data_IF_376416193645
#
_entry.id   IF_376416193645
#
_cell.length_a   1.000
_cell.length_b   1.000
_cell.length_c   1.000
_cell.angle_alpha   90.00
_cell.angle_beta   90.00
_cell.angle_gamma   90.00
#
_symmetry.space_group_name_H-M   'P 1'
#
loop_
_entity.id
_entity.type
_entity.pdbx_description
1 polymer ?
#
# COMPACT_ATOMS: atom_id res chain seq x y z
N UNK A 1 49.30 -24.10 -13.50
CA UNK A 1 48.53 -23.18 -13.70
C UNK A 1 46.97 -23.78 -13.90
N UNK A 2 46.77 -23.58 -13.05
CA UNK A 2 45.37 -23.41 -12.13
C UNK A 2 44.40 -22.51 -11.70
N UNK A 3 44.29 -21.74 -12.48
CA UNK A 3 43.46 -20.47 -12.31
C UNK A 3 41.85 -21.23 -12.88
N UNK A 4 41.12 -21.50 -12.08
CA UNK A 4 39.17 -21.68 -12.61
C UNK A 4 38.78 -20.83 -12.05
N UNK A 5 38.03 -20.34 -12.87
CA UNK A 5 36.87 -19.50 -12.39
C UNK A 5 35.65 -19.19 -13.48
N UNK A 6 34.63 -19.37 -12.71
CA UNK A 6 33.73 -18.21 -12.77
C UNK A 6 32.85 -18.09 -11.98
N UNK A 7 33.13 -16.88 -11.11
CA UNK A 7 32.13 -16.57 -10.29
C UNK A 7 30.94 -16.27 -10.97
N UNK A 8 29.69 -17.14 -9.97
CA UNK A 8 28.47 -16.76 -10.93
C UNK A 8 27.40 -16.69 -9.45
N UNK A 9 27.06 -15.64 -9.47
CA UNK A 9 25.72 -15.03 -8.64
C UNK A 9 25.27 -15.46 -6.99
N UNK A 10 24.58 -14.54 -6.39
CA UNK A 10 24.56 -14.57 -4.78
C UNK A 10 23.11 -15.23 -4.31
N UNK A 11 23.76 -15.42 -2.84
CA UNK A 11 22.64 -16.32 -1.73
C UNK A 11 20.93 -15.83 -1.64
N UNK A 12 20.40 -16.91 -2.18
CA UNK A 12 18.56 -16.02 -2.42
C UNK A 12 18.70 -15.80 -0.74
N UNK A 13 18.29 -14.80 -0.46
CA UNK A 13 17.85 -14.51 1.21
C UNK A 13 16.55 -15.02 1.45
N UNK A 14 16.13 -16.62 2.35
CA UNK A 14 15.13 -16.60 2.92
C UNK A 14 14.04 -15.46 3.05
N UNK A 15 13.00 -15.19 2.30
CA UNK A 15 11.85 -14.50 2.48
C UNK A 15 11.31 -15.36 3.71
N UNK A 16 11.71 -15.05 5.10
CA UNK A 16 10.58 -15.56 6.27
C UNK A 16 9.25 -15.06 5.84
N UNK A 17 8.38 -16.01 5.65
CA UNK A 17 7.29 -15.47 5.80
C UNK A 17 6.56 -15.22 7.47
N UNK A 18 7.20 -14.05 7.91
CA UNK A 18 6.13 -13.62 9.51
C UNK A 18 4.72 -13.94 8.13
N UNK A 19 3.64 -14.70 9.33
CA UNK A 19 2.43 -14.58 9.00
C UNK A 19 1.92 -13.34 8.92
N UNK A 20 0.81 -12.63 8.12
CA UNK A 20 0.44 -11.33 8.33
C UNK A 20 -0.41 -10.82 8.96
N UNK A 21 -0.37 -10.24 9.79
CA UNK A 21 -1.25 -9.88 10.93
C UNK A 21 -2.10 -9.41 10.38
N UNK A 22 -3.46 -10.50 10.35
CA UNK A 22 -4.93 -10.26 10.14
C UNK A 22 -5.28 -8.90 10.60
N UNK A 23 -5.88 -8.14 9.50
CA UNK A 23 -6.09 -7.31 10.19
C UNK A 23 -4.91 -5.62 10.42
N UNK A 24 -4.42 -6.02 9.19
CA UNK A 24 -3.49 -4.71 8.45
C UNK A 24 -3.99 -3.40 9.16
N UNK A 25 -5.11 -2.57 8.60
CA UNK A 25 -5.69 -1.66 8.98
C UNK A 25 -6.25 -1.58 10.31
N UNK A 26 -6.56 -2.27 10.86
CA UNK A 26 -6.64 -2.42 12.79
C UNK A 26 -5.08 -2.69 13.13
N UNK A 27 -4.31 -2.85 12.77
CA UNK A 27 -2.83 -3.03 12.99
C UNK A 27 -2.91 -1.08 12.80
N UNK A 28 -2.80 -1.01 12.05
CA UNK A 28 -2.39 0.13 11.81
C UNK A 28 -3.31 1.40 13.18
N UNK A 29 -4.63 1.16 12.65
CA UNK A 29 -5.34 1.99 13.99
C UNK A 29 -5.02 1.81 15.28
N UNK A 30 -4.79 0.77 15.69
CA UNK A 30 -3.89 0.15 17.07
C UNK A 30 -2.82 0.70 17.40
N UNK A 31 -2.10 1.01 15.94
CA UNK A 31 -0.57 1.35 16.44
C UNK A 31 -0.57 3.14 16.91
N UNK A 32 -1.97 3.65 16.64
CA UNK A 32 -2.39 5.03 16.58
C UNK A 32 -3.27 5.05 17.82
N UNK A 33 -3.79 3.91 18.48
CA UNK A 33 -4.31 4.38 19.72
C UNK A 33 -3.66 3.34 21.13
N UNK A 34 -1.92 3.04 20.78
CA UNK A 34 -1.67 2.92 21.67
C UNK A 34 -0.91 3.77 21.83
N UNK A 35 -1.44 5.22 23.35
CA UNK A 35 -1.14 6.57 23.80
C UNK A 35 0.54 6.93 23.90
N UNK A 36 0.06 7.69 22.69
CA UNK A 36 1.31 8.68 21.87
C UNK A 36 0.76 9.33 21.14
N UNK A 37 0.39 11.06 21.69
CA UNK A 37 0.08 11.99 20.68
C UNK A 37 -0.41 11.58 19.48
N UNK A 38 -1.03 11.65 18.49
CA UNK A 38 -1.34 11.99 17.05
C UNK A 38 0.62 12.30 16.61
N UNK A 39 0.90 11.38 16.05
CA UNK A 39 2.21 11.25 15.58
C UNK A 39 2.44 12.48 15.41
N UNK A 40 3.22 12.89 16.23
CA UNK A 40 4.14 14.49 16.34
C UNK A 40 4.42 14.77 14.62
N UNK A 41 4.53 15.45 14.11
CA UNK A 41 5.07 15.80 12.49
C UNK A 41 6.50 15.45 12.19
N UNK A 42 6.95 15.16 13.62
CA UNK A 42 8.31 14.59 14.15
C UNK A 42 8.46 13.09 13.31
N UNK A 43 7.51 12.31 12.92
CA UNK A 43 8.00 10.91 12.64
C UNK A 43 8.77 11.42 11.02
N UNK A 44 9.55 11.31 10.74
CA UNK A 44 10.38 11.74 9.30
C UNK A 44 10.06 9.93 8.25
N UNK A 45 8.89 10.60 7.66
CA UNK A 45 8.59 9.58 6.77
C UNK A 45 9.37 9.06 5.67
N UNK A 46 10.48 9.71 5.32
CA UNK A 46 11.21 9.12 4.37
C UNK A 46 12.37 8.82 4.80
N UNK A 47 12.59 8.60 6.13
CA UNK A 47 13.30 8.07 6.75
C UNK A 47 13.32 6.67 7.45
N UNK A 48 11.52 6.35 7.68
CA UNK A 48 11.04 5.46 8.27
C UNK A 48 10.22 4.62 7.45
N UNK A 49 9.98 5.23 6.24
CA UNK A 49 9.22 4.27 5.30
C UNK A 49 9.58 4.06 3.96
N UNK A 50 9.08 2.90 3.53
CA UNK A 50 9.59 2.17 2.04
C UNK A 50 8.84 2.95 1.18
N UNK A 51 9.56 3.44 -0.06
CA UNK A 51 8.29 3.80 -1.28
C UNK A 51 8.39 2.76 -2.15
N UNK A 52 7.03 2.89 -2.82
CA UNK A 52 6.72 2.18 -3.85
C UNK A 52 6.17 2.94 -4.91
N UNK A 53 6.45 2.40 -6.04
CA UNK A 53 6.07 3.23 -7.24
C UNK A 53 5.29 1.91 -7.93
N UNK A 54 3.59 2.38 -7.97
CA UNK A 54 2.69 1.60 -8.59
C UNK A 54 1.92 2.64 -9.53
N UNK A 55 2.04 1.84 -10.99
CA UNK A 55 1.08 2.60 -12.07
C UNK A 55 -0.53 2.21 -12.21
N UNK A 56 -1.23 2.96 -12.31
CA UNK A 56 -2.53 2.76 -12.07
C UNK A 56 -3.53 3.20 -13.75
N UNK A 57 -4.16 2.55 -13.91
CA UNK A 57 -5.19 3.22 -15.26
C UNK A 57 -5.43 5.19 -15.54
N UNK A 58 -5.43 5.55 -15.90
CA UNK A 58 -5.62 6.95 -16.11
C UNK A 58 -7.44 7.21 -14.97
N UNK A 59 -8.23 6.52 -15.35
CA UNK A 59 -9.57 6.66 -14.61
C UNK A 59 -9.56 6.20 -13.48
N UNK A 60 -8.87 5.02 -13.16
CA UNK A 60 -8.85 4.65 -11.52
C UNK A 60 -7.69 6.20 -10.92
N UNK A 61 -6.66 6.74 -11.35
CA UNK A 61 -5.67 7.71 -10.87
C UNK A 61 -6.67 8.55 -11.02
N UNK A 62 -7.50 9.29 -11.61
CA UNK A 62 -8.41 10.10 -11.62
C UNK A 62 -9.54 10.26 -10.19
N UNK A 63 -9.92 8.98 -10.50
CA UNK A 63 -11.24 8.31 -9.16
C UNK A 63 -10.28 8.33 -7.68
N UNK A 64 -9.44 8.10 -7.27
CA UNK A 64 -8.33 8.31 -6.15
C UNK A 64 -8.38 9.75 -6.40
N UNK A 65 -7.89 10.55 -6.95
CA UNK A 65 -7.75 11.68 -6.91
C UNK A 65 -9.17 12.65 -6.08
N UNK A 66 -9.90 12.48 -6.87
CA UNK A 66 -11.44 12.84 -6.60
C UNK A 66 -12.00 12.16 -5.07
N UNK A 67 -11.88 11.50 -4.83
CA UNK A 67 -12.19 10.19 -3.71
C UNK A 67 -11.51 11.20 -2.65
N UNK A 68 -9.76 11.60 -2.71
CA UNK A 68 -9.45 12.14 -1.74
C UNK A 68 -9.47 13.69 -1.48
N UNK A 69 -10.58 14.08 -2.46
CA UNK A 69 -10.75 15.73 -2.43
C UNK A 69 -11.92 15.66 -1.32
N UNK A 70 -12.56 14.83 -1.85
CA UNK A 70 -14.16 14.76 -0.97
C UNK A 70 -13.76 13.93 1.05
N UNK A 71 -12.81 13.11 0.75
CA UNK A 71 -12.64 12.51 1.63
C UNK A 71 -11.70 14.26 2.93
N UNK A 72 -10.83 14.60 2.31
CA UNK A 72 -10.03 15.77 2.93
C UNK A 72 -10.92 17.29 2.88
N UNK A 73 -11.78 17.42 2.40
CA UNK A 73 -13.05 18.66 2.92
C UNK A 73 -13.81 17.97 3.80
N UNK A 74 -14.47 16.84 3.25
CA UNK A 74 -15.09 15.88 5.34
C UNK A 74 -14.43 16.41 6.31
N UNK A 75 -13.14 15.31 6.37
CA UNK A 75 -11.85 15.59 7.52
C UNK A 75 -12.10 17.10 8.22
N UNK A 76 -11.84 17.91 6.89
CA UNK A 76 -11.76 19.36 7.46
C UNK A 76 -12.70 19.86 7.98
N UNK A 77 -14.06 19.41 7.31
CA UNK A 77 -15.35 19.67 8.16
C UNK A 77 -15.39 19.45 9.96
N UNK A 78 -15.51 17.61 9.58
CA UNK A 78 -16.01 17.49 10.69
C UNK A 78 -14.77 16.98 12.06
N UNK A 79 -13.47 17.09 11.50
CA UNK A 79 -12.67 17.19 12.73
C UNK A 79 -11.46 18.43 12.76
N UNK A 80 -11.78 19.17 11.93
CA UNK A 80 -10.38 20.59 11.41
C UNK A 80 -9.50 19.95 11.20
N UNK A 81 -8.66 18.16 10.78
CA UNK A 81 -7.87 17.78 10.29
C UNK A 81 -7.56 17.95 8.97
N UNK A 82 -6.21 18.34 8.99
CA UNK A 82 -5.49 18.48 7.34
C UNK A 82 -5.18 17.14 6.73
N UNK A 83 -5.99 16.17 5.74
CA UNK A 83 -5.65 15.23 4.99
C UNK A 83 -4.64 15.31 4.05
N UNK A 84 -3.11 14.89 4.64
CA UNK A 84 -2.26 14.63 3.87
C UNK A 84 -1.88 13.66 2.84
N UNK A 85 -2.19 13.35 1.66
CA UNK A 85 -2.01 12.52 0.47
C UNK A 85 -1.47 11.78 1.13
N UNK A 86 0.03 11.70 0.55
CA UNK A 86 1.10 11.06 0.97
C UNK A 86 1.46 10.50 1.98
N UNK A 87 0.77 11.13 2.98
CA UNK A 87 1.33 10.65 4.67
C UNK A 87 0.23 10.30 5.04
N UNK A 88 -1.20 10.03 4.64
CA UNK A 88 -2.25 9.95 5.57
C UNK A 88 -3.18 9.23 4.60
N UNK A 89 -3.44 9.46 3.54
CA UNK A 89 -4.18 8.91 2.58
C UNK A 89 -4.22 7.51 1.75
N UNK A 90 -3.17 7.72 0.74
CA UNK A 90 -2.43 6.49 0.25
C UNK A 90 -1.87 5.38 0.91
N UNK A 91 -1.42 5.71 2.47
CA UNK A 91 -1.51 4.45 3.23
C UNK A 91 -2.50 3.98 3.62
N UNK A 92 -3.63 4.78 4.19
CA UNK A 92 -4.84 4.07 4.62
C UNK A 92 -5.59 3.30 3.29
N UNK A 93 -5.57 3.84 2.55
CA UNK A 93 -6.14 3.18 0.82
C UNK A 93 -5.56 1.98 0.74
N UNK A 94 -4.34 1.51 0.52
CA UNK A 94 -3.21 0.37 0.45
C UNK A 94 -3.73 -0.66 2.24
N UNK A 95 -3.84 0.08 3.46
CA UNK A 95 -4.74 -1.00 4.54
C UNK A 95 -5.53 -1.37 4.25
N UNK A 96 -6.70 -0.54 3.72
CA UNK A 96 -8.13 -1.41 3.52
C UNK A 96 -7.84 -1.99 2.44
N UNK A 97 -7.13 -1.66 1.03
CA UNK A 97 -7.11 -2.89 0.59
C UNK A 97 -7.28 -3.94 0.44
N UNK A 98 -5.92 -4.24 1.38
CA UNK A 98 -4.89 -5.38 1.58
C UNK A 98 -5.96 -6.09 2.58
N UNK A 99 -6.95 -5.42 3.49
CA UNK A 99 -7.74 -6.31 4.50
C UNK A 99 -9.09 -6.63 3.50
N UNK A 100 -9.14 -6.11 2.68
CA UNK A 100 -10.35 -6.23 2.04
C UNK A 100 -9.70 -8.03 0.89
N UNK A 101 -8.51 -7.58 0.70
CA UNK A 101 -8.11 -8.71 -0.30
C UNK A 101 -7.47 -10.48 0.82
N UNK A 102 -7.42 -9.53 2.31
CA UNK A 102 -7.21 -10.67 2.92
C UNK A 102 -8.42 -11.79 2.94
N UNK A 103 -10.06 -11.29 3.06
CA UNK A 103 -11.12 -11.62 3.05
C UNK A 103 -11.63 -11.69 2.14
N UNK A 104 -11.13 -11.79 0.64
CA UNK A 104 -11.63 -12.17 -0.49
C UNK A 104 -11.25 -13.62 -0.96
N UNK A 105 -12.43 -14.42 -1.40
CA UNK A 105 -12.46 -15.30 -1.75
C UNK A 105 -11.76 -15.42 -3.15
N UNK A 106 -10.62 -16.56 -3.60
CA UNK A 106 -10.17 -16.70 -5.13
C UNK A 106 -11.47 -15.99 -6.32
N UNK A 107 -12.63 -16.70 -6.20
CA UNK A 107 -13.76 -16.36 -6.91
C UNK A 107 -14.39 -15.37 -7.13
N UNK A 108 -13.69 -14.38 -6.09
CA UNK A 108 -14.49 -12.82 -6.24
C UNK A 108 -12.65 -12.20 -6.48
N UNK A 109 -12.15 -12.37 -6.20
CA UNK A 109 -11.00 -12.00 -7.16
C UNK A 109 -10.36 -11.95 -8.39
N UNK A 110 -10.85 -13.36 -9.28
CA UNK A 110 -10.20 -14.04 -10.43
C UNK A 110 -10.88 -13.34 -11.10
N UNK A 111 -11.85 -12.90 -11.35
CA UNK A 111 -12.48 -11.74 -12.57
C UNK A 111 -11.94 -9.96 -12.46
N UNK A 112 -11.74 -10.09 -11.40
CA UNK A 112 -11.13 -8.45 -11.11
C UNK A 112 -9.53 -8.64 -11.64
N UNK A 113 -8.74 -9.69 -11.47
CA UNK A 113 -7.26 -10.35 -11.95
C UNK A 113 -7.37 -10.36 -13.49
N UNK A 114 -8.60 -10.73 -13.90
CA UNK A 114 -8.75 -11.34 -15.78
C UNK A 114 -8.85 -9.86 -16.06
N UNK A 115 -10.00 -8.86 -15.23
CA UNK A 115 -10.30 -7.69 -15.89
C UNK A 115 -9.27 -6.90 -15.87
N UNK A 116 -8.16 -6.58 -15.37
CA UNK A 116 -6.93 -5.94 -15.53
C UNK A 116 -5.98 -6.63 -16.34
N UNK A 117 -5.54 -7.95 -16.13
CA UNK A 117 -4.98 -8.77 -17.15
C UNK A 117 -5.54 -8.06 -18.41
N UNK A 118 -7.05 -8.43 -19.08
CA UNK A 118 -7.24 -7.87 -20.63
C UNK A 118 -7.06 -6.79 -20.81
N UNK A 119 -7.17 -5.29 -19.74
CA UNK A 119 -7.22 -4.36 -19.96
C UNK A 119 -5.80 -3.67 -20.42
N UNK A 120 -4.27 -4.76 -20.09
CA UNK A 120 -2.91 -4.29 -19.74
C UNK A 120 -2.29 -5.16 -20.97
N UNK A 121 -2.69 -6.68 -21.54
CA UNK A 121 -2.42 -7.69 -22.22
C UNK A 121 -2.66 -6.90 -23.71
N UNK A 122 -3.58 -5.92 -23.98
CA UNK A 122 -3.79 -6.19 -25.57
C UNK A 122 -2.73 -5.12 -25.99
N UNK A 123 -1.80 -4.62 -25.40
CA UNK A 123 -1.16 -3.68 -26.02
C UNK A 123 0.32 -4.33 -26.24
N UNK A 124 0.48 -5.29 -26.15
CA UNK A 124 1.81 -6.12 -27.09
C UNK A 124 1.78 -6.34 -28.36
#
# INVERSE_FOLDING_TARGET
MTDDEPTDAPEQSPLEHQEAPTGLAKQWSNRSNQQTTLPNDDLDVKSEWVGITVYLPAELREELELVFREHSLESKRSSGAELKKLRHYYPLVVALGLELLEDAEPRDIAPLLSYVMDQYETEQ
#
